data_IF_783273455871
#
_entry.id   IF_783273455871
#
_cell.length_a   1.000
_cell.length_b   1.000
_cell.length_c   1.000
_cell.angle_alpha   90.00
_cell.angle_beta   90.00
_cell.angle_gamma   90.00
#
_symmetry.space_group_name_H-M   'P 1'
#
loop_
_entity.id
_entity.type
_entity.pdbx_description
1 polymer ?
#
# COMPACT_ATOMS: atom_id res chain seq x y z
N UNK A 1 46.62 -18.57 34.17
CA UNK A 1 46.34 -17.52 33.05
C UNK A 1 45.41 -17.74 32.47
N UNK A 2 44.13 -17.54 32.45
CA UNK A 2 43.10 -17.45 31.77
C UNK A 2 42.84 -16.45 30.45
N UNK A 3 42.35 -16.66 29.30
CA UNK A 3 42.47 -15.97 28.13
C UNK A 3 41.36 -15.81 27.75
N UNK A 4 40.68 -14.43 27.92
CA UNK A 4 39.48 -14.25 27.49
C UNK A 4 39.32 -14.00 26.24
N UNK A 5 38.95 -14.87 24.96
CA UNK A 5 38.58 -14.84 23.97
C UNK A 5 37.12 -13.66 23.84
N UNK A 6 37.73 -12.38 23.22
CA UNK A 6 36.50 -11.83 23.37
C UNK A 6 36.14 -12.22 21.33
N UNK A 7 34.85 -12.57 21.69
CA UNK A 7 33.99 -12.98 20.36
C UNK A 7 33.54 -11.56 19.73
N UNK A 8 33.84 -10.73 18.51
CA UNK A 8 33.30 -9.86 17.75
C UNK A 8 31.94 -10.30 17.14
N UNK A 9 31.08 -9.96 17.91
CA UNK A 9 29.68 -10.29 17.14
C UNK A 9 29.79 -8.92 16.18
N UNK A 10 29.87 -9.84 14.93
CA UNK A 10 29.51 -9.01 13.47
C UNK A 10 27.82 -8.61 13.88
N UNK A 11 27.75 -7.27 14.00
CA UNK A 11 26.39 -6.48 14.13
C UNK A 11 25.88 -5.87 12.54
N UNK A 12 25.18 -6.99 12.29
CA UNK A 12 24.26 -6.88 10.96
C UNK A 12 23.61 -5.36 11.30
N UNK A 13 24.27 -4.52 10.82
CA UNK A 13 23.08 -3.43 10.51
C UNK A 13 21.90 -3.49 9.75
N UNK A 14 20.82 -4.07 10.09
CA UNK A 14 19.77 -3.88 9.18
C UNK A 14 19.95 -2.53 8.76
N UNK A 15 19.96 -2.49 7.22
CA UNK A 15 19.70 -1.07 6.68
C UNK A 15 18.17 -0.80 6.20
N UNK A 16 17.46 -0.17 7.11
CA UNK A 16 16.39 0.80 7.34
C UNK A 16 15.77 0.16 6.28
N UNK A 17 14.46 -0.67 6.24
CA UNK A 17 14.11 -0.50 5.17
C UNK A 17 13.08 0.33 5.02
N UNK A 18 12.99 0.39 3.80
CA UNK A 18 12.58 1.81 2.75
C UNK A 18 11.37 2.55 3.33
N UNK A 19 11.91 3.76 3.68
CA UNK A 19 11.08 4.82 4.60
C UNK A 19 10.16 4.38 3.22
N UNK A 20 9.09 3.66 3.45
CA UNK A 20 7.44 3.88 2.88
C UNK A 20 7.58 5.79 3.06
N UNK A 21 6.80 6.06 2.19
CA UNK A 21 6.94 7.66 1.82
C UNK A 21 5.85 7.68 3.21
N UNK A 22 6.13 8.53 3.97
CA UNK A 22 4.89 8.46 5.00
C UNK A 22 4.06 9.39 4.52
N UNK A 23 2.85 8.94 4.35
CA UNK A 23 1.48 9.86 4.61
C UNK A 23 2.03 11.18 5.19
N UNK A 24 1.38 12.24 5.09
CA UNK A 24 1.78 13.72 5.70
C UNK A 24 0.43 13.34 6.74
N UNK A 25 0.21 12.95 7.23
CA UNK A 25 -0.92 13.50 8.37
C UNK A 25 -0.91 14.82 9.12
N UNK A 26 -1.71 15.15 8.14
CA UNK A 26 -2.11 16.55 8.92
C UNK A 26 -3.28 16.66 9.97
N UNK A 27 -2.61 17.63 10.84
CA UNK A 27 -3.77 18.03 12.67
C UNK A 27 -4.75 18.38 12.34
N UNK A 28 -6.19 18.89 12.36
CA UNK A 28 -6.97 19.97 12.92
C UNK A 28 -6.35 21.07 13.19
N UNK A 29 -5.63 20.99 14.48
CA UNK A 29 -5.51 22.17 15.21
C UNK A 29 -3.91 22.58 14.62
N UNK A 30 -3.07 21.78 13.79
CA UNK A 30 -2.23 22.69 13.01
C UNK A 30 -2.46 23.51 11.78
N UNK A 31 -3.63 23.13 11.00
CA UNK A 31 -3.99 23.71 10.19
C UNK A 31 -4.77 25.33 11.19
N UNK A 32 -5.71 25.33 12.46
CA UNK A 32 -6.15 26.53 12.91
C UNK A 32 -5.02 27.11 13.32
N UNK A 33 -3.86 26.95 14.07
CA UNK A 33 -2.93 27.78 14.37
C UNK A 33 -1.75 27.90 13.49
N UNK A 34 -1.96 28.27 12.07
CA UNK A 34 -1.56 28.06 10.99
C UNK A 34 -0.27 27.96 10.48
N UNK A 35 0.42 26.27 11.12
CA UNK A 35 1.17 25.51 11.07
C UNK A 35 1.13 24.54 9.98
N UNK A 36 -0.01 24.29 9.07
CA UNK A 36 0.08 23.66 8.56
C UNK A 36 -1.04 23.88 7.56
N UNK A 37 -0.58 23.98 6.19
CA UNK A 37 -1.84 24.58 5.55
C UNK A 37 -1.85 24.11 4.04
N UNK A 38 -3.12 23.40 3.42
CA UNK A 38 -3.35 23.12 2.22
C UNK A 38 -1.90 23.30 0.99
N UNK A 39 -1.43 22.50 -0.07
CA UNK A 39 -0.83 22.66 -1.09
C UNK A 39 -1.81 22.44 -2.41
N UNK A 40 -1.60 23.23 -2.93
CA UNK A 40 -2.37 23.40 -4.51
C UNK A 40 -1.68 22.44 -5.35
N UNK A 41 -0.11 21.77 -5.09
CA UNK A 41 0.22 20.92 -6.04
C UNK A 41 0.05 19.68 -5.15
N UNK A 42 0.02 19.29 -3.95
CA UNK A 42 -0.41 18.01 -3.50
C UNK A 42 -1.78 17.51 -3.38
N UNK A 43 -2.36 16.00 -3.37
CA UNK A 43 -3.77 15.86 -3.38
C UNK A 43 -3.87 15.60 -1.53
N UNK A 44 -5.02 15.22 -1.56
CA UNK A 44 -5.23 14.83 -0.05
C UNK A 44 -6.66 13.29 -0.42
N UNK A 45 -6.40 13.05 0.82
CA UNK A 45 -7.16 11.77 1.12
C UNK A 45 -7.79 12.18 2.72
N UNK A 46 -9.34 11.90 2.38
CA UNK A 46 -10.08 12.24 3.67
C UNK A 46 -10.66 11.58 3.59
N UNK A 47 -10.85 10.62 5.55
CA UNK A 47 -11.35 9.14 5.77
C UNK A 47 -12.15 9.60 7.28
N UNK A 48 -13.12 9.20 7.26
CA UNK A 48 -14.04 9.41 8.46
C UNK A 48 -14.83 8.38 9.05
N UNK A 49 -14.44 8.25 10.41
CA UNK A 49 -15.91 7.25 10.94
C UNK A 49 -16.31 7.37 12.44
N UNK A 50 -17.19 6.46 13.12
CA UNK A 50 -17.43 6.80 14.13
C UNK A 50 -16.79 5.73 15.21
N UNK A 51 -15.61 5.19 14.87
CA UNK A 51 -14.89 4.63 15.51
C UNK A 51 -13.01 5.20 15.27
N UNK A 52 -12.39 4.60 15.80
CA UNK A 52 -10.65 4.93 15.31
C UNK A 52 -10.56 3.58 13.96
N UNK A 53 -10.23 4.60 12.86
CA UNK A 53 -10.19 3.74 11.64
C UNK A 53 -8.56 3.34 10.86
N UNK A 54 -8.06 2.58 10.41
CA UNK A 54 -6.23 2.52 10.07
C UNK A 54 -6.52 1.63 8.39
N UNK A 55 -5.45 2.16 7.42
CA UNK A 55 -5.46 0.96 6.81
C UNK A 55 -4.15 1.79 6.08
N UNK A 56 -4.34 1.24 5.11
CA UNK A 56 -2.96 1.45 3.64
C UNK A 56 -3.74 1.73 2.29
N UNK A 57 -3.22 2.58 1.57
CA UNK A 57 -3.19 2.72 0.49
C UNK A 57 -2.22 2.69 -0.56
N UNK A 58 -2.00 1.98 -1.83
CA UNK A 58 -1.04 2.15 -2.61
C UNK A 58 -1.43 2.80 -3.75
N UNK A 59 -0.25 3.42 -3.63
CA UNK A 59 -0.51 4.59 -5.16
C UNK A 59 -0.12 3.91 -6.57
N UNK A 60 -1.01 3.86 -7.87
CA UNK A 60 -0.02 3.37 -8.99
C UNK A 60 0.81 3.73 -9.22
N UNK A 61 2.15 3.37 -9.20
CA UNK A 61 3.00 4.07 -10.10
C UNK A 61 3.10 4.36 -10.93
N UNK A 62 3.19 6.30 -11.21
CA UNK A 62 4.01 6.80 -12.80
C UNK A 62 4.96 6.96 -13.23
N UNK A 63 5.18 7.36 -14.33
CA UNK A 63 6.63 7.39 -14.68
C UNK A 63 7.85 7.42 -14.21
N UNK A 64 7.44 9.22 -13.70
CA UNK A 64 8.30 9.50 -12.90
C UNK A 64 8.92 8.57 -11.93
N UNK A 65 7.85 8.34 -10.69
CA UNK A 65 8.01 6.88 -9.71
C UNK A 65 8.83 5.60 -10.08
N UNK A 66 8.59 4.87 -11.28
CA UNK A 66 9.08 4.32 -12.38
C UNK A 66 10.62 4.70 -12.58
N UNK A 67 10.78 5.53 -13.44
CA UNK A 67 12.28 6.10 -13.61
C UNK A 67 13.01 5.97 -12.22
N UNK A 68 12.42 6.64 -11.12
CA UNK A 68 12.97 7.13 -9.89
C UNK A 68 13.31 5.29 -9.00
N UNK A 69 12.84 4.94 -8.90
CA UNK A 69 12.40 3.49 -8.63
C UNK A 69 13.82 2.61 -9.07
N UNK A 70 14.01 3.07 -10.39
CA UNK A 70 14.80 2.01 -11.78
C UNK A 70 16.32 2.54 -10.82
N UNK A 71 16.60 3.70 -11.46
CA UNK A 71 18.16 4.80 -10.45
C UNK A 71 18.27 3.72 -9.37
N UNK A 72 17.08 4.40 -8.41
CA UNK A 72 17.76 3.59 -6.97
C UNK A 72 17.88 1.93 -7.21
N UNK A 73 17.16 1.37 -7.99
CA UNK A 73 17.91 0.09 -7.89
C UNK A 73 19.32 -0.18 -8.51
N UNK A 74 19.81 0.41 -9.34
CA UNK A 74 20.60 0.61 -10.76
C UNK A 74 21.96 0.55 -9.41
N UNK A 75 21.90 1.74 -8.87
CA UNK A 75 22.36 2.52 -7.73
C UNK A 75 22.73 1.10 -6.55
N UNK A 76 21.69 0.61 -6.13
CA UNK A 76 21.67 -0.68 -5.10
C UNK A 76 22.12 -2.16 -5.29
N UNK A 77 21.81 -2.44 -7.02
CA UNK A 77 22.80 -3.53 -7.39
C UNK A 77 24.25 -3.08 -7.73
N UNK A 78 24.67 -2.05 -8.12
CA UNK A 78 25.96 -1.60 -8.16
C UNK A 78 26.69 -1.59 -6.93
N UNK A 79 26.19 -1.50 -5.77
CA UNK A 79 26.41 -1.32 -4.65
C UNK A 79 26.98 -3.16 -4.10
N UNK A 80 26.02 -3.63 -4.46
CA UNK A 80 25.96 -5.21 -3.73
C UNK A 80 27.16 -5.58 -4.54
N UNK A 81 27.21 -5.29 -5.90
CA UNK A 81 28.57 -6.05 -6.72
C UNK A 81 29.84 -5.36 -6.40
N UNK A 82 29.50 -4.37 -5.40
CA UNK A 82 31.37 -4.21 -5.15
C UNK A 82 31.50 -4.99 -3.72
N UNK A 83 30.16 -5.09 -2.90
CA UNK A 83 29.98 -6.06 -1.85
C UNK A 83 30.62 -7.35 -1.84
N UNK A 84 30.15 -7.99 -2.55
CA UNK A 84 30.10 -9.17 -3.60
C UNK A 84 31.59 -9.34 -3.60
N UNK A 85 32.06 -8.68 -4.34
CA UNK A 85 33.76 -8.77 -4.73
C UNK A 85 34.88 -8.57 -3.35
N UNK A 86 34.47 -7.67 -2.94
CA UNK A 86 35.44 -8.16 -1.56
C UNK A 86 34.56 -9.50 -0.44
N UNK A 87 33.78 -9.52 -0.54
CA UNK A 87 33.17 -10.70 0.34
C UNK A 87 33.99 -11.84 -0.29
N UNK A 88 33.80 -12.31 -1.70
CA UNK A 88 34.55 -13.01 -2.31
C UNK A 88 36.22 -12.98 -2.07
N UNK A 89 36.87 -12.03 -2.37
CA UNK A 89 38.27 -12.07 -1.82
C UNK A 89 38.72 -12.68 -0.22
N UNK A 90 37.91 -11.96 0.51
CA UNK A 90 38.08 -12.20 1.45
C UNK A 90 37.48 -13.71 1.98
N UNK A 91 36.44 -14.62 1.37
CA UNK A 91 36.43 -15.93 1.50
C UNK A 91 37.38 -16.40 0.67
N UNK A 92 38.08 -16.37 -0.35
CA UNK A 92 39.09 -16.98 -0.82
C UNK A 92 40.81 -16.97 0.02
N UNK A 93 40.81 -15.76 0.87
CA UNK A 93 41.63 -15.83 1.57
C UNK A 93 41.69 -16.72 3.19
N UNK A 94 40.39 -16.97 3.52
CA UNK A 94 39.41 -17.51 4.34
C UNK A 94 39.82 -19.11 3.89
N UNK A 95 39.57 -19.23 2.76
CA UNK A 95 39.47 -20.51 2.82
C UNK A 95 40.79 -21.31 2.07
N UNK A 96 42.06 -20.74 2.39
CA UNK A 96 43.60 -21.34 1.93
C UNK A 96 43.79 -21.00 3.56
N UNK A 97 43.49 -20.31 4.78
CA UNK A 97 43.72 -20.43 5.94
C UNK A 97 43.03 -21.84 6.43
N UNK A 98 41.78 -22.04 5.94
CA UNK A 98 41.24 -22.72 6.50
C UNK A 98 41.66 -24.62 5.58
N UNK A 99 42.18 -24.70 4.95
CA UNK A 99 42.89 -25.91 4.00
C UNK A 99 44.18 -25.73 4.65
N UNK A 100 44.96 -24.52 4.96
CA UNK A 100 45.92 -24.89 5.84
C UNK A 100 46.18 -25.61 7.19
N UNK A 101 44.90 -24.98 8.14
CA UNK A 101 44.74 -25.58 9.18
C UNK A 101 43.83 -26.72 9.80
N UNK A 102 43.14 -26.88 8.31
CA UNK A 102 42.33 -28.45 7.86
C UNK A 102 40.84 -27.91 9.09
N UNK A 103 40.63 -26.70 8.92
CA UNK A 103 38.92 -26.32 9.21
C UNK A 103 38.35 -26.34 8.25
N UNK A 104 36.78 -26.80 8.27
CA UNK A 104 35.81 -26.07 7.48
C UNK A 104 35.48 -24.75 7.15
N UNK A 105 36.14 -24.95 5.40
CA UNK A 105 35.75 -23.54 5.04
C UNK A 105 34.28 -23.24 5.54
N UNK A 106 34.29 -21.39 5.08
CA UNK A 106 32.84 -20.94 5.03
C UNK A 106 32.37 -21.16 3.56
N UNK A 107 31.04 -20.86 3.67
CA UNK A 107 30.14 -21.14 2.46
C UNK A 107 30.53 -20.22 1.25
N UNK A 108 30.82 -20.04 -0.07
CA UNK A 108 31.55 -19.14 -0.83
C UNK A 108 29.95 -18.01 -0.95
N UNK A 109 30.20 -16.83 -1.02
CA UNK A 109 28.89 -15.64 -1.10
C UNK A 109 28.59 -15.60 -2.29
N UNK A 110 27.07 -15.76 -2.73
CA UNK A 110 26.32 -15.71 -3.57
C UNK A 110 26.48 -14.22 -4.38
N UNK A 111 26.87 -14.55 -5.79
CA UNK A 111 26.98 -13.35 -6.35
C UNK A 111 25.80 -12.75 -6.77
N UNK A 112 25.00 -11.67 -6.87
CA UNK A 112 24.34 -10.70 -7.33
C UNK A 112 23.82 -10.61 -8.48
N UNK A 113 23.06 -11.29 -9.61
CA UNK A 113 22.89 -10.81 -10.36
C UNK A 113 21.10 -10.37 -11.04
N UNK A 114 20.94 -9.53 -11.88
CA UNK A 114 20.12 -8.78 -12.36
C UNK A 114 18.92 -9.52 -12.22
N UNK A 115 18.40 -10.90 -12.06
CA UNK A 115 17.53 -12.01 -12.23
C UNK A 115 17.31 -12.01 -10.35
N UNK A 116 18.11 -11.79 -9.76
CA UNK A 116 17.65 -12.05 -8.62
C UNK A 116 18.12 -10.95 -7.42
N UNK A 117 18.47 -10.39 -7.74
CA UNK A 117 18.81 -8.95 -6.90
C UNK A 117 17.26 -7.99 -6.83
N UNK A 118 17.28 -7.45 -5.77
CA UNK A 118 15.96 -7.14 -5.43
C UNK A 118 15.75 -5.61 -4.63
N UNK A 119 15.25 -5.03 -4.40
CA UNK A 119 14.89 -3.85 -3.48
C UNK A 119 13.33 -3.67 -3.14
N UNK A 120 13.06 -2.84 -2.00
CA UNK A 120 11.80 -2.54 -1.98
C UNK A 120 11.14 -2.42 -3.25
N UNK A 121 9.69 -2.88 -3.35
CA UNK A 121 8.44 -3.12 -4.41
C UNK A 121 8.28 -1.78 -5.15
N UNK A 122 8.32 -1.71 -6.22
CA UNK A 122 8.00 -0.19 -6.26
C UNK A 122 6.81 0.22 -6.47
N UNK A 123 5.41 -0.70 -6.09
CA UNK A 123 3.76 -0.77 -5.69
C UNK A 123 4.01 -0.42 -4.11
N UNK A 124 5.24 -0.14 -3.38
CA UNK A 124 5.38 0.22 -2.08
C UNK A 124 5.85 1.37 -2.03
N UNK A 125 6.41 2.06 -3.28
CA UNK A 125 7.08 3.49 -3.05
C UNK A 125 6.39 4.40 -2.51
N UNK A 126 5.03 4.22 -3.11
CA UNK A 126 4.30 5.56 -2.49
C UNK A 126 3.34 5.40 -1.75
N UNK A 127 3.31 4.08 -0.96
CA UNK A 127 2.11 3.74 0.22
C UNK A 127 1.83 4.38 0.86
N UNK A 128 0.48 4.67 1.29
CA UNK A 128 -0.04 6.08 2.13
C UNK A 128 -0.65 5.00 3.27
N UNK A 129 0.07 4.93 4.82
CA UNK A 129 -0.86 4.28 5.58
C UNK A 129 -1.60 5.66 6.69
N UNK A 130 -2.74 5.38 7.09
CA UNK A 130 -3.47 6.13 8.01
C UNK A 130 -3.62 5.64 9.49
N UNK A 131 -3.64 6.67 10.55
CA UNK A 131 -4.08 5.57 11.37
C UNK A 131 -3.83 4.67 12.25
N UNK A 132 -4.51 4.53 13.22
CA UNK A 132 -4.94 4.92 14.57
C UNK A 132 -4.39 6.44 15.28
N UNK A 133 -3.43 6.48 15.10
CA UNK A 133 -2.76 7.84 15.57
C UNK A 133 -3.16 8.95 14.66
N UNK A 134 -2.27 10.26 14.85
CA UNK A 134 -2.49 11.41 13.41
C UNK A 134 -4.08 12.02 13.38
N UNK A 135 -5.11 12.04 14.41
CA UNK A 135 -6.44 11.98 14.17
C UNK A 135 -6.73 13.31 13.81
N UNK A 136 -7.40 13.83 12.41
CA UNK A 136 -7.25 15.34 12.06
C UNK A 136 -8.15 15.98 12.66
N UNK A 137 -9.48 15.43 13.24
CA UNK A 137 -10.46 15.82 14.21
C UNK A 137 -11.04 14.94 14.75
N UNK A 138 -11.47 15.11 16.09
CA UNK A 138 -12.38 14.38 16.60
C UNK A 138 -13.91 15.14 17.59
N UNK A 139 -14.29 14.41 17.10
CA UNK A 139 -16.02 14.64 17.66
C UNK A 139 -16.95 13.74 17.38
N UNK A 140 -17.70 13.74 17.00
CA UNK A 140 -18.92 12.71 16.62
C UNK A 140 -18.08 11.65 15.98
N UNK A 141 -17.38 12.11 14.80
CA UNK A 141 -16.39 10.94 14.29
C UNK A 141 -15.06 11.36 14.62
N UNK A 142 -14.41 10.26 14.26
CA UNK A 142 -12.41 10.62 13.73
C UNK A 142 -12.70 10.54 12.28
N UNK A 143 -11.86 11.48 12.23
CA UNK A 143 -11.25 11.99 10.74
C UNK A 143 -9.83 11.61 10.92
N UNK A 144 -9.20 11.81 9.62
CA UNK A 144 -8.09 11.41 8.64
C UNK A 144 -7.87 12.20 8.03
N UNK A 145 -7.11 13.30 7.71
CA UNK A 145 -6.43 14.05 6.45
C UNK A 145 -4.66 13.84 5.96
N UNK A 146 -4.75 13.27 4.87
CA UNK A 146 -3.32 12.65 4.17
C UNK A 146 -3.05 13.55 3.36
N UNK A 147 -1.74 14.28 3.34
CA UNK A 147 -0.95 14.80 1.84
C UNK A 147 -0.47 13.57 1.37
N UNK A 148 -1.15 13.59 0.30
CA UNK A 148 -0.43 12.60 -0.82
C UNK A 148 -0.01 12.85 -2.28
N UNK A 149 0.77 12.71 -2.78
CA UNK A 149 1.36 12.39 -4.16
C UNK A 149 -0.34 12.56 -5.08
N UNK A 150 -0.70 13.39 -5.69
CA UNK A 150 -1.67 13.13 -6.91
C UNK A 150 -1.85 11.76 -7.85
N UNK A 151 -2.45 11.34 -8.10
CA UNK A 151 -2.70 10.13 -8.86
C UNK A 151 -3.56 9.15 -8.52
N UNK A 152 -3.57 7.89 -9.19
CA UNK A 152 -4.46 6.69 -8.71
C UNK A 152 -4.62 6.35 -7.80
N UNK A 153 -5.06 5.84 -6.00
CA UNK A 153 -5.11 4.98 -5.35
C UNK A 153 -5.87 3.75 -5.25
N UNK A 154 -5.21 2.65 -4.73
CA UNK A 154 -5.83 1.47 -4.62
C UNK A 154 -5.77 1.37 -3.10
N UNK A 155 -7.15 0.81 -2.65
CA UNK A 155 -7.11 0.56 -1.15
C UNK A 155 -6.77 -1.17 -0.86
N UNK A 156 -5.67 -0.90 -0.17
CA UNK A 156 -4.85 -2.26 -0.04
C UNK A 156 -5.63 -2.67 1.47
N UNK A 157 -6.37 -2.05 1.99
CA UNK A 157 -7.22 -2.79 3.06
C UNK A 157 -7.16 -2.07 4.52
N UNK A 158 -7.50 -2.52 5.60
CA UNK A 158 -7.31 -2.57 6.92
C UNK A 158 -5.76 -3.03 7.47
N UNK A 159 -4.86 -2.34 6.90
CA UNK A 159 -3.75 -2.70 7.81
C UNK A 159 -2.85 -1.35 7.45
N UNK A 160 -2.55 -1.91 9.06
CA UNK A 160 -1.39 -0.95 10.20
C UNK A 160 -0.11 -1.45 9.44
N UNK A 161 1.12 -0.64 8.93
CA UNK A 161 2.38 -0.70 8.60
C UNK A 161 3.02 0.18 10.07
N UNK A 162 4.02 -0.77 10.31
CA UNK A 162 4.91 -0.73 11.62
C UNK A 162 6.01 -1.10 11.16
N UNK A 163 7.67 0.01 11.73
CA UNK A 163 9.04 -0.80 11.99
C UNK A 163 8.90 -2.46 11.90
N UNK A 164 7.94 -2.78 13.21
CA UNK A 164 8.36 -4.15 13.21
C UNK A 164 7.42 -5.22 12.49
N UNK A 165 6.64 -5.03 11.58
CA UNK A 165 6.14 -5.53 10.38
C UNK A 165 4.52 -4.68 10.38
N UNK A 166 3.68 -5.46 9.59
CA UNK A 166 2.59 -4.68 9.58
C UNK A 166 1.44 -5.96 10.05
N UNK A 167 0.00 -5.43 10.58
CA UNK A 167 -1.09 -6.09 11.57
C UNK A 167 -2.30 -5.80 10.52
N UNK A 168 -3.17 -6.42 10.33
CA UNK A 168 -4.56 -6.10 9.47
C UNK A 168 -5.00 -7.06 8.55
N UNK A 169 -5.29 -7.06 7.25
CA UNK A 169 -6.25 -7.83 6.50
C UNK A 169 -5.58 -6.93 5.13
N UNK A 170 -5.19 -7.26 4.06
CA UNK A 170 -4.89 -7.08 2.89
C UNK A 170 -6.04 -7.78 1.84
N UNK A 171 -6.86 -7.10 1.51
CA UNK A 171 -8.17 -6.71 0.10
C UNK A 171 -7.29 -7.29 -0.81
N UNK A 172 -6.27 -8.02 -0.99
CA UNK A 172 -5.64 -8.57 -1.91
C UNK A 172 -6.29 -9.54 -2.84
N UNK A 173 -7.27 -9.97 -2.88
CA UNK A 173 -7.95 -10.73 -3.62
C UNK A 173 -9.25 -9.95 -4.49
N UNK A 174 -9.14 -8.71 -4.22
CA UNK A 174 -10.06 -7.96 -5.40
C UNK A 174 -10.11 -6.81 -4.26
N UNK A 175 -10.22 -5.70 -4.70
CA UNK A 175 -10.19 -4.30 -4.05
C UNK A 175 -10.61 -3.13 -4.86
N UNK A 176 -10.80 -1.75 -4.54
CA UNK A 176 -11.27 -0.66 -5.43
C UNK A 176 -10.17 0.40 -5.70
N UNK A 177 -10.09 1.10 -6.77
CA UNK A 177 -9.32 2.27 -6.95
C UNK A 177 -10.07 3.25 -7.17
N UNK A 178 -9.18 4.80 -6.95
CA UNK A 178 -9.83 6.29 -6.80
C UNK A 178 -8.77 7.23 -7.72
N UNK A 179 -9.02 8.15 -7.98
CA UNK A 179 -8.01 9.40 -8.40
C UNK A 179 -8.07 10.70 -7.34
N UNK A 180 -7.16 10.51 -6.89
CA UNK A 180 -6.61 11.96 -6.15
C UNK A 180 -6.05 12.94 -6.84
N UNK A 181 -6.60 13.80 -7.00
CA UNK A 181 -6.60 14.92 -7.98
C UNK A 181 -5.22 16.22 -7.00
N UNK A 182 -4.60 17.28 -8.04
CA UNK A 182 -3.83 18.16 -6.95
C UNK A 182 -5.00 19.29 -6.34
N UNK A 183 -4.43 19.69 -5.13
CA UNK A 183 -5.42 20.88 -4.71
C UNK A 183 -6.36 20.56 -4.64
N UNK A 184 -7.39 19.00 -4.07
CA UNK A 184 -8.83 18.47 -4.00
C UNK A 184 -8.53 18.20 -2.68
N UNK A 185 -9.77 17.81 -2.04
CA UNK A 185 -9.56 16.74 -1.18
C UNK A 185 -10.83 15.74 -1.40
N UNK A 186 -9.94 14.56 -1.56
CA UNK A 186 -10.65 13.76 -1.94
C UNK A 186 -11.44 12.35 -0.89
N UNK A 187 -13.02 12.87 -0.57
CA UNK A 187 -13.42 12.43 0.62
C UNK A 187 -14.12 11.23 0.29
N UNK A 188 -13.35 10.24 0.93
CA UNK A 188 -13.89 8.82 1.03
C UNK A 188 -14.44 8.91 1.82
N UNK A 189 -14.95 9.64 3.27
CA UNK A 189 -16.20 9.24 4.17
C UNK A 189 -15.47 8.34 4.94
N UNK A 190 -16.45 7.49 5.50
CA UNK A 190 -16.72 6.03 5.86
C UNK A 190 -16.78 4.85 4.67
N UNK A 191 -16.87 5.21 3.23
CA UNK A 191 -17.30 4.37 2.66
C UNK A 191 -16.50 2.87 2.49
N UNK A 192 -15.07 3.20 2.31
CA UNK A 192 -14.63 1.58 3.03
C UNK A 192 -14.84 0.86 4.15
N UNK A 193 -15.06 1.68 5.22
CA UNK A 193 -15.25 0.91 6.46
C UNK A 193 -16.60 0.60 6.70
N UNK A 194 -17.61 1.04 6.49
CA UNK A 194 -18.94 0.92 6.84
C UNK A 194 -18.93 -0.70 6.44
N UNK A 195 -19.62 -1.55 7.30
CA UNK A 195 -20.09 -2.60 7.26
C UNK A 195 -20.91 -2.83 6.36
N UNK A 196 -20.87 -3.59 4.97
CA UNK A 196 -21.42 -3.06 3.44
C UNK A 196 -22.85 -3.40 4.41
N UNK A 197 -23.43 -2.31 3.70
CA UNK A 197 -25.10 -2.07 3.46
C UNK A 197 -25.70 -3.78 2.89
N UNK A 198 -25.29 -4.43 2.46
CA UNK A 198 -24.87 -5.53 1.52
C UNK A 198 -24.91 -6.77 2.70
N UNK A 199 -25.06 -6.73 4.04
CA UNK A 199 -25.74 -7.76 4.52
C UNK A 199 -26.55 -8.13 4.70
N UNK A 200 -27.03 -9.40 3.10
CA UNK A 200 -28.48 -10.13 3.36
C UNK A 200 -28.58 -9.98 1.89
N UNK A 201 -27.63 -8.91 0.95
CA UNK A 201 -27.47 -9.67 -0.99
C UNK A 201 -27.30 -10.64 -1.21
N UNK A 202 -27.84 -11.43 -1.44
CA UNK A 202 -27.72 -12.59 -2.23
C UNK A 202 -26.44 -12.79 -2.68
N UNK A 203 -25.73 -13.59 -3.29
CA UNK A 203 -24.67 -13.52 -4.06
C UNK A 203 -24.62 -13.03 -5.90
N UNK A 204 -24.12 -12.15 -5.96
CA UNK A 204 -24.27 -11.19 -6.99
C UNK A 204 -23.91 -11.78 -8.62
N UNK A 205 -23.61 -13.45 -8.61
CA UNK A 205 -23.10 -14.01 -9.32
C UNK A 205 -24.25 -14.52 -10.01
N UNK A 206 -25.71 -14.20 -9.17
CA UNK A 206 -26.93 -14.84 -9.90
C UNK A 206 -27.19 -13.40 -10.94
N UNK A 207 -27.36 -12.23 -10.67
CA UNK A 207 -27.43 -11.32 -11.17
C UNK A 207 -26.79 -10.51 -12.36
N UNK A 208 -25.46 -11.56 -12.34
CA UNK A 208 -24.60 -10.61 -13.34
C UNK A 208 -25.30 -11.50 -14.82
N UNK A 209 -26.19 -12.20 -14.83
CA UNK A 209 -26.84 -13.03 -16.12
C UNK A 209 -27.61 -12.31 -17.40
N UNK A 210 -27.87 -10.86 -16.93
CA UNK A 210 -28.90 -10.26 -17.60
C UNK A 210 -28.60 -8.88 -17.88
N UNK A 211 -29.34 -8.69 -19.20
CA UNK A 211 -29.01 -7.37 -19.79
C UNK A 211 -29.80 -6.63 -18.79
N UNK A 212 -30.50 -6.37 -17.76
CA UNK A 212 -30.69 -5.26 -16.89
C UNK A 212 -29.72 -4.87 -15.96
N UNK A 213 -28.47 -5.45 -15.78
CA UNK A 213 -27.37 -5.39 -14.92
C UNK A 213 -26.57 -4.38 -15.44
N UNK A 214 -26.49 -4.08 -16.76
CA UNK A 214 -25.50 -3.06 -16.86
C UNK A 214 -26.70 -1.57 -16.77
N UNK A 215 -28.18 -1.45 -17.25
CA UNK A 215 -28.43 -0.55 -16.46
C UNK A 215 -28.66 -0.02 -15.21
N UNK A 216 -28.86 -1.09 -14.04
CA UNK A 216 -29.53 -0.84 -13.00
C UNK A 216 -27.38 -0.49 -12.23
N UNK A 217 -26.47 -0.87 -12.94
CA UNK A 217 -25.05 -0.94 -12.66
C UNK A 217 -24.78 0.68 -12.63
N UNK A 218 -25.41 1.24 -13.62
CA UNK A 218 -24.84 2.39 -14.01
C UNK A 218 -25.78 3.52 -12.90
N UNK A 219 -27.03 3.24 -12.47
CA UNK A 219 -28.03 4.05 -11.70
C UNK A 219 -27.70 3.42 -10.63
N UNK A 220 -27.02 2.50 -10.14
CA UNK A 220 -25.99 2.48 -8.65
C UNK A 220 -25.14 2.99 -8.71
N UNK A 221 -24.50 3.33 -10.12
CA UNK A 221 -23.09 4.13 -9.65
C UNK A 221 -23.65 5.57 -10.10
N UNK A 222 -24.73 5.72 -10.02
CA UNK A 222 -25.12 7.72 -10.05
C UNK A 222 -25.55 7.95 -9.12
N UNK A 223 -26.41 6.85 -8.74
CA UNK A 223 -26.64 6.67 -6.76
C UNK A 223 -25.64 6.87 -5.36
N UNK A 224 -24.86 6.25 -5.90
CA UNK A 224 -23.41 5.93 -5.05
C UNK A 224 -22.43 7.51 -5.38
N UNK A 225 -22.49 7.65 -6.83
CA UNK A 225 -21.99 9.27 -7.14
C UNK A 225 -22.54 10.51 -6.35
N UNK A 226 -24.29 10.09 -6.15
CA UNK A 226 -25.10 11.48 -5.97
C UNK A 226 -25.36 11.43 -4.65
N UNK A 227 -25.13 9.93 -3.93
CA UNK A 227 -25.54 9.62 -2.28
C UNK A 227 -25.21 9.08 -1.56
N UNK A 228 -23.76 8.88 -2.05
CA UNK A 228 -23.05 7.77 -1.21
C UNK A 228 -22.58 9.08 0.19
N UNK A 229 -22.46 8.39 1.30
CA UNK A 229 -22.72 8.92 2.63
C UNK A 229 -21.80 10.53 2.56
N UNK A 230 -22.35 11.23 2.24
CA UNK A 230 -21.79 12.72 2.12
C UNK A 230 -21.67 12.79 3.75
N UNK A 231 -20.38 12.61 3.68
CA UNK A 231 -20.00 12.76 5.65
C UNK A 231 -19.33 14.61 5.28
N UNK A 232 -20.03 15.16 6.06
CA UNK A 232 -20.24 16.87 5.94
C UNK A 232 -18.17 16.92 6.49
N UNK A 233 -17.45 17.63 6.01
CA UNK A 233 -16.00 18.19 5.98
C UNK A 233 -16.00 19.42 7.60
N UNK A 234 -14.85 18.86 8.54
CA UNK A 234 -14.59 20.11 9.40
C UNK A 234 -15.20 20.93 8.71
N UNK A 235 -15.52 21.87 9.79
CA UNK A 235 -15.46 23.94 9.05
C UNK A 235 -14.26 24.12 8.81
N UNK A 236 -12.83 23.68 9.01
CA UNK A 236 -11.15 23.94 8.57
C UNK A 236 -10.96 23.60 7.02
N UNK A 237 -12.32 22.75 6.31
CA UNK A 237 -11.67 22.48 5.23
C UNK A 237 -12.83 22.68 4.40
N UNK A 238 -13.57 23.42 4.70
CA UNK A 238 -15.19 24.02 3.83
C UNK A 238 -15.03 24.56 2.96
N UNK A 239 -13.79 25.61 2.72
CA UNK A 239 -13.26 26.32 1.77
C UNK A 239 -12.36 25.85 0.77
N UNK A 240 -12.07 24.46 1.00
CA UNK A 240 -11.28 23.77 0.32
C UNK A 240 -12.08 23.12 -0.87
N UNK A 241 -11.62 23.18 -1.98
CA UNK A 241 -12.43 21.94 -3.61
C UNK A 241 -12.30 20.55 -3.03
N UNK A 242 -13.62 19.78 -3.23
CA UNK A 242 -13.49 18.79 -2.72
C UNK A 242 -14.51 18.07 -3.42
N UNK A 243 -13.90 16.10 -3.44
CA UNK A 243 -14.59 15.40 -4.28
C UNK A 243 -15.10 14.63 -3.50
N UNK A 244 -16.49 13.52 -4.33
CA UNK A 244 -16.48 12.03 -3.62
C UNK A 244 -15.99 11.54 -4.67
N UNK A 245 -14.93 11.39 -4.74
CA UNK A 245 -13.87 10.35 -5.66
C UNK A 245 -15.02 8.89 -6.12
N UNK A 246 -14.65 8.83 -7.64
CA UNK A 246 -15.77 7.60 -8.42
C UNK A 246 -15.04 6.70 -8.24
N UNK A 247 -15.48 5.31 -7.48
CA UNK A 247 -14.72 4.25 -7.05
C UNK A 247 -14.77 3.53 -8.34
N UNK A 248 -13.46 2.82 -8.28
CA UNK A 248 -13.48 1.54 -9.84
C UNK A 248 -13.26 0.26 -9.38
N UNK A 249 -13.03 -0.82 -9.92
CA UNK A 249 -13.05 -2.29 -9.28
C UNK A 249 -11.06 -2.09 -9.75
N UNK A 250 -10.62 -2.66 -8.71
CA UNK A 250 -9.42 -3.01 -8.53
C UNK A 250 -8.78 -4.57 -8.34
N UNK A 251 -8.01 -5.20 -9.20
CA UNK A 251 -7.69 -6.24 -9.45
C UNK A 251 -7.14 -7.03 -7.95
N UNK A 252 -6.64 -8.43 -8.55
CA UNK A 252 -6.06 -9.22 -7.23
C UNK A 252 -4.35 -8.29 -7.30
N UNK A 253 -3.82 -8.54 -5.98
CA UNK A 253 -3.03 -7.80 -5.49
C UNK A 253 -2.04 -8.05 -4.77
N UNK A 254 -0.67 -8.26 -4.73
CA UNK A 254 0.33 -8.87 -3.99
C UNK A 254 0.46 -8.92 -2.89
N UNK A 255 0.26 -10.05 -1.80
CA UNK A 255 0.26 -9.63 -0.06
C UNK A 255 2.14 -9.35 -0.03
N UNK A 256 2.36 -8.43 0.06
CA UNK A 256 4.07 -7.54 0.48
C UNK A 256 4.24 -7.73 1.79
N UNK A 257 3.05 -7.78 2.51
CA UNK A 257 3.57 -7.51 4.09
C UNK A 257 3.29 -9.00 4.78
N UNK A 258 2.39 -9.70 3.79
CA UNK A 258 2.45 -11.24 4.87
C UNK A 258 1.14 -11.19 5.79
N UNK A 259 0.47 -10.24 5.15
CA UNK A 259 -0.73 -10.13 5.96
C UNK A 259 -1.68 -10.96 6.21
N UNK A 260 -2.81 -11.33 6.13
CA UNK A 260 -4.52 -12.20 6.12
C UNK A 260 -5.02 -11.41 4.66
N UNK A 261 -4.96 -12.39 4.18
CA UNK A 261 -5.23 -12.58 2.78
C UNK A 261 -7.08 -12.78 2.70
N UNK A 262 -7.81 -11.56 2.15
CA UNK A 262 -8.70 -11.60 1.96
C UNK A 262 -9.64 -10.73 0.69
N UNK A 263 -10.77 -10.03 0.56
CA UNK A 263 -11.00 -9.58 -0.42
C UNK A 263 -12.05 -8.37 -0.05
N UNK A 264 -11.93 -7.51 -0.76
CA UNK A 264 -12.85 -6.08 -0.31
C UNK A 264 -14.16 -6.74 -0.19
N UNK A 265 -15.31 -6.78 0.43
CA UNK A 265 -17.54 -7.28 -0.05
C UNK A 265 -16.96 -6.46 -1.37
N UNK A 266 -18.22 -7.03 -2.03
CA UNK A 266 -18.63 -6.04 -3.26
C UNK A 266 -19.11 -5.14 -2.50
N UNK A 267 -18.76 -4.33 -3.75
CA UNK A 267 -19.24 -2.39 -3.93
C UNK A 267 -20.42 -2.48 -5.08
N UNK A 268 -21.52 -1.74 -4.50
CA UNK A 268 -23.01 -1.73 -5.66
C UNK A 268 -22.03 -0.46 -6.91
N UNK A 269 -23.06 -1.46 -7.98
CA UNK A 269 -22.04 -0.29 -9.41
C UNK A 269 -20.90 -0.23 -9.60
N UNK A 270 -19.64 -0.91 -8.71
CA UNK A 270 -18.52 -0.64 -8.63
C UNK A 270 -17.67 -2.08 -8.90
N UNK A 271 -17.99 -3.36 -8.02
CA UNK A 271 -17.19 -4.44 -7.90
C UNK A 271 -18.25 -5.69 -7.63
N UNK A 272 -18.12 -6.44 -8.11
CA UNK A 272 -18.55 -7.75 -7.62
C UNK A 272 -17.11 -9.09 -7.90
N UNK A 273 -17.49 -10.18 -7.82
CA UNK A 273 -17.23 -11.53 -7.87
C UNK A 273 -17.73 -12.66 -8.58
N UNK A 274 -17.34 -12.95 -9.42
CA UNK A 274 -17.56 -14.24 -10.44
C UNK A 274 -16.76 -15.37 -9.60
N UNK A 275 -16.42 -16.27 -8.72
CA UNK A 275 -15.61 -17.15 -8.13
C UNK A 275 -14.59 -16.55 -7.87
N UNK A 276 -13.64 -16.95 -8.38
CA UNK A 276 -12.29 -16.27 -7.65
C UNK A 276 -11.79 -15.09 -8.75
N UNK A 277 -12.38 -14.53 -9.62
CA UNK A 277 -12.27 -13.47 -10.59
C UNK A 277 -13.07 -12.54 -10.26
N UNK A 278 -12.59 -10.77 -10.14
CA UNK A 278 -12.79 -10.16 -9.93
C UNK A 278 -13.51 -9.07 -10.69
N UNK A 279 -14.57 -8.93 -11.16
CA UNK A 279 -15.44 -8.03 -12.06
C UNK A 279 -15.79 -6.60 -12.03
N UNK A 280 -15.59 -5.61 -12.47
CA UNK A 280 -15.80 -4.19 -12.42
C UNK A 280 -17.12 -4.40 -13.60
N UNK A 281 -18.51 -3.98 -12.33
CA UNK A 281 -19.79 -3.87 -12.22
C UNK A 281 -20.11 -3.36 -13.56
N UNK A 282 -19.54 -2.11 -13.84
CA UNK A 282 -20.19 -0.53 -14.64
C UNK A 282 -19.55 -1.91 -16.36
N UNK A 283 -18.61 -2.51 -16.59
CA UNK A 283 -18.09 -3.15 -17.76
C UNK A 283 -18.83 -4.36 -18.01
N UNK A 284 -19.27 -5.12 -16.99
CA UNK A 284 -19.25 -6.49 -16.61
C UNK A 284 -18.37 -7.50 -16.77
N UNK A 285 -16.68 -6.97 -17.39
CA UNK A 285 -15.66 -7.23 -17.58
C UNK A 285 -14.78 -7.66 -16.36
N UNK A 286 -13.89 -8.92 -16.49
CA UNK A 286 -12.87 -9.86 -15.48
C UNK A 286 -12.12 -8.14 -15.65
N UNK A 287 -11.55 -7.42 -13.98
CA UNK A 287 -10.36 -6.57 -13.96
C UNK A 287 -8.91 -7.32 -14.23
N UNK A 288 -8.38 -6.71 -15.26
CA UNK A 288 -7.16 -7.95 -15.19
C UNK A 288 -6.43 -7.60 -13.52
N UNK A 289 -5.49 -8.57 -13.38
CA UNK A 289 -4.66 -8.63 -12.44
C UNK A 289 -3.02 -8.27 -12.34
N UNK A 290 -2.97 -7.59 -11.96
CA UNK A 290 -1.51 -6.74 -11.79
C UNK A 290 -0.32 -7.82 -11.46
N UNK A 291 0.32 -7.53 -11.94
CA UNK A 291 1.90 -8.64 -12.63
C UNK A 291 1.58 -9.02 -10.63
N UNK A 292 1.09 -10.16 -10.46
CA UNK A 292 1.22 -11.14 -9.73
C UNK A 292 3.14 -11.51 -9.60
N UNK A 293 3.62 -10.35 -8.64
CA UNK A 293 4.91 -11.18 -8.23
C UNK A 293 4.95 -12.33 -7.21
N UNK A 294 4.93 -13.48 -8.17
CA UNK A 294 5.46 -14.62 -6.54
C UNK A 294 6.67 -14.24 -5.70
N UNK A 295 5.74 -15.09 -4.64
CA UNK A 295 6.62 -14.64 -3.07
C UNK A 295 7.87 -14.99 -3.65
N UNK A 296 8.59 -13.36 -3.26
CA UNK A 296 9.94 -13.64 -2.97
C UNK A 296 10.85 -14.35 -1.58
N UNK A 297 11.15 -15.68 -1.98
CA UNK A 297 11.32 -15.98 -0.38
C UNK A 297 12.19 -14.99 0.11
N UNK A 298 12.06 -14.39 0.96
CA UNK A 298 13.21 -13.57 1.96
C UNK A 298 13.89 -14.67 2.80
N UNK A 299 14.96 -14.93 2.09
CA UNK A 299 16.09 -15.88 3.05
C UNK A 299 16.09 -15.23 4.14
N UNK A 300 15.62 -15.97 5.50
CA UNK A 300 16.38 -15.42 7.10
C UNK A 300 17.71 -14.97 6.90
#
# INVERSE_FOLDING_TARGET
MSAVRLIAGAMLTLAPLGQSVRADPIEEKNMIAGKAKLDSARGYIFVSGTERQFGTFLRVPDDDTRAAWQKDWDKAFTKAQKRYASALAQWQNDSKLAEQTKSKPRDKPEEPTRETFTIDPLDLRDAVSFGPMFVYAKGDRVSYLNAVKPGTYIWYGPLMVVPAGASGTCWCMGSVRFEVKPGVVTNLGDTLWTKPRFAGQQDITLQLAGAKFAERSQTARAEVAAGGTHIDLPATLKDWPTEVPVLQAAGKLNNYYGAMVSRLPPVEGVLAYQRDRVIDVATGEEVANGPIVTRQKIKK
#
